data_IF_179151588801
#
_entry.id   IF_179151588801
#
_cell.length_a   1.000
_cell.length_b   1.000
_cell.length_c   1.000
_cell.angle_alpha   90.00
_cell.angle_beta   90.00
_cell.angle_gamma   90.00
#
_symmetry.space_group_name_H-M   'P 1'
#
loop_
_entity.id
_entity.type
_entity.pdbx_description
1 polymer ?
#
# COMPACT_ATOMS: atom_id res chain seq x y z
N UNK A 1 -55.22 -11.82 -30.01
CA UNK A 1 -55.07 -10.88 -29.22
C UNK A 1 -54.02 -10.84 -28.91
N UNK A 2 -52.91 -9.75 -28.57
CA UNK A 2 -52.06 -9.04 -27.68
C UNK A 2 -52.10 -8.81 -26.53
N UNK A 3 -51.23 -8.82 -25.58
CA UNK A 3 -50.93 -8.46 -24.58
C UNK A 3 -49.88 -7.04 -24.78
N UNK A 4 -50.84 -5.82 -24.62
CA UNK A 4 -49.81 -4.67 -24.98
C UNK A 4 -49.59 -4.42 -23.63
N UNK A 5 -48.26 -3.77 -23.17
CA UNK A 5 -47.14 -3.51 -22.13
C UNK A 5 -46.83 -2.22 -22.38
N UNK A 6 -47.25 -1.45 -21.88
CA UNK A 6 -47.40 0.05 -21.57
C UNK A 6 -46.36 0.48 -20.90
N UNK A 7 -45.43 1.07 -21.58
CA UNK A 7 -44.06 1.13 -20.57
C UNK A 7 -43.42 2.85 -21.55
N UNK A 8 -44.46 3.50 -21.59
CA UNK A 8 -44.06 5.20 -22.11
C UNK A 8 -44.88 5.82 -21.37
N UNK A 9 -44.23 6.99 -20.63
CA UNK A 9 -44.36 8.13 -19.71
C UNK A 9 -43.54 8.46 -18.79
N UNK A 10 -42.39 9.39 -19.08
CA UNK A 10 -41.22 9.64 -18.37
C UNK A 10 -39.87 10.62 -19.54
N UNK A 11 -40.13 10.27 -20.68
CA UNK A 11 -38.56 10.67 -20.52
C UNK A 11 -38.45 11.37 -22.16
N UNK A 12 -39.69 12.68 -22.17
CA UNK A 12 -40.13 13.36 -23.10
C UNK A 12 -39.87 15.26 -22.32
N UNK A 13 -39.30 14.79 -21.30
CA UNK A 13 -39.71 16.55 -20.90
C UNK A 13 -37.81 17.18 -20.38
N UNK A 14 -36.84 16.52 -21.01
CA UNK A 14 -35.44 17.16 -20.84
C UNK A 14 -34.72 17.91 -22.03
N UNK A 15 -35.60 17.79 -23.32
CA UNK A 15 -35.55 18.35 -24.49
C UNK A 15 -35.94 19.55 -24.49
N UNK A 16 -35.72 20.97 -24.13
CA UNK A 16 -36.59 22.12 -24.56
C UNK A 16 -35.84 23.52 -23.68
N UNK A 17 -35.18 23.67 -24.46
CA UNK A 17 -34.21 25.25 -24.36
C UNK A 17 -35.38 26.04 -23.23
N UNK A 18 -34.56 26.35 -22.15
CA UNK A 18 -35.35 28.00 -21.20
C UNK A 18 -33.91 28.64 -21.22
N UNK A 19 -33.08 29.49 -21.55
CA UNK A 19 -32.53 30.90 -21.44
C UNK A 19 -31.85 30.73 -19.56
N UNK A 20 -30.77 31.18 -19.66
CA UNK A 20 -30.04 32.01 -18.60
C UNK A 20 -30.93 33.15 -18.35
N UNK A 21 -31.28 32.80 -17.02
CA UNK A 21 -31.86 33.89 -16.09
C UNK A 21 -31.32 33.52 -14.71
N UNK A 22 -30.29 34.41 -14.49
CA UNK A 22 -29.84 34.98 -13.20
C UNK A 22 -30.75 35.66 -12.36
N UNK A 23 -31.01 34.57 -10.91
CA UNK A 23 -31.33 35.31 -9.44
C UNK A 23 -30.39 34.27 -8.75
N UNK A 24 -29.74 36.28 -8.29
CA UNK A 24 -28.89 36.42 -7.40
C UNK A 24 -29.86 36.79 -6.08
N UNK A 25 -29.70 35.65 -4.53
CA UNK A 25 -30.09 36.73 -3.67
C UNK A 25 -30.27 35.33 -2.56
N UNK A 26 -29.25 35.10 -1.33
CA UNK A 26 -28.26 36.18 -0.54
C UNK A 26 -28.14 35.02 -0.07
N UNK A 27 -26.50 34.40 -0.20
CA UNK A 27 -25.69 34.07 1.54
C UNK A 27 -24.07 34.45 1.09
N UNK A 28 -23.40 34.91 1.48
CA UNK A 28 -22.17 35.35 2.16
C UNK A 28 -20.74 34.87 1.41
N UNK A 29 -19.88 35.48 0.80
CA UNK A 29 -19.10 35.29 -0.09
C UNK A 29 -18.08 33.99 0.59
N UNK A 30 -17.96 32.66 -0.08
CA UNK A 30 -17.21 32.14 0.62
C UNK A 30 -16.32 31.88 -0.87
N UNK A 31 -14.91 31.23 -0.26
CA UNK A 31 -13.52 31.10 -1.26
C UNK A 31 -13.84 30.54 -2.28
N UNK A 32 -12.75 31.00 -3.64
CA UNK A 32 -13.25 30.66 -5.14
C UNK A 32 -12.31 29.53 -5.18
N UNK A 33 -12.00 28.58 -4.75
CA UNK A 33 -11.06 27.14 -5.04
C UNK A 33 -11.91 25.87 -4.71
N UNK A 34 -12.80 25.58 -5.20
CA UNK A 34 -14.00 24.33 -5.16
C UNK A 34 -14.54 23.94 -5.90
N UNK A 35 -15.36 25.05 -7.18
CA UNK A 35 -16.05 24.11 -8.13
C UNK A 35 -15.32 23.48 -9.01
N UNK A 36 -14.16 23.44 -9.19
CA UNK A 36 -13.66 23.16 -10.53
C UNK A 36 -13.79 21.28 -10.44
N UNK A 37 -14.02 20.52 -9.55
CA UNK A 37 -13.47 19.23 -9.79
C UNK A 37 -15.00 18.22 -9.40
N UNK A 38 -16.02 19.42 -8.77
CA UNK A 38 -17.57 18.68 -8.75
C UNK A 38 -18.12 18.95 -10.11
N UNK A 39 -17.88 19.75 -11.34
CA UNK A 39 -17.93 20.51 -12.36
C UNK A 39 -17.95 19.25 -13.57
N UNK A 40 -16.35 18.44 -13.22
CA UNK A 40 -15.75 18.19 -14.41
C UNK A 40 -15.87 16.78 -14.31
N UNK A 41 -16.09 16.43 -12.74
CA UNK A 41 -16.57 15.09 -12.89
C UNK A 41 -18.23 14.62 -13.25
N UNK A 42 -19.15 15.60 -13.44
CA UNK A 42 -20.13 16.00 -13.77
C UNK A 42 -20.58 15.76 -15.53
N UNK A 43 -19.35 16.63 -15.75
CA UNK A 43 -18.83 16.56 -17.40
C UNK A 43 -18.50 15.40 -17.89
N UNK A 44 -18.18 14.56 -16.59
CA UNK A 44 -17.38 13.15 -17.23
C UNK A 44 -18.21 12.66 -17.18
N UNK A 45 -19.14 12.80 -16.34
CA UNK A 45 -20.74 11.54 -16.88
C UNK A 45 -21.22 11.93 -17.42
N UNK A 46 -21.25 12.97 -18.20
CA UNK A 46 -22.45 13.21 -19.09
C UNK A 46 -22.01 12.87 -20.15
N UNK A 47 -20.60 13.12 -20.45
CA UNK A 47 -19.70 12.77 -22.16
C UNK A 47 -20.10 10.67 -21.79
N UNK A 48 -19.65 10.37 -20.76
CA UNK A 48 -19.99 9.23 -20.84
C UNK A 48 -20.85 8.10 -20.82
N UNK A 49 -22.05 9.03 -20.36
CA UNK A 49 -23.60 8.72 -20.70
C UNK A 49 -23.85 8.60 -22.25
N UNK A 50 -23.78 10.06 -22.98
CA UNK A 50 -23.42 10.08 -24.13
C UNK A 50 -22.59 9.49 -24.96
N UNK A 51 -22.07 8.95 -24.85
CA UNK A 51 -20.33 7.58 -25.58
C UNK A 51 -21.84 6.40 -25.46
N UNK A 52 -22.46 6.03 -24.10
CA UNK A 52 -23.13 4.73 -23.96
C UNK A 52 -24.25 4.53 -24.88
N UNK A 53 -24.72 5.51 -25.04
CA UNK A 53 -26.54 5.90 -25.55
C UNK A 53 -25.97 5.63 -27.30
N UNK A 54 -24.50 5.94 -27.83
CA UNK A 54 -24.28 6.11 -29.07
C UNK A 54 -24.26 4.43 -29.14
N UNK A 55 -23.61 4.24 -28.20
CA UNK A 55 -22.88 2.95 -28.56
C UNK A 55 -24.11 1.79 -28.80
N UNK A 56 -25.28 1.86 -27.46
CA UNK A 56 -26.31 1.53 -27.31
C UNK A 56 -27.38 1.47 -28.84
N UNK A 57 -27.04 2.42 -29.16
CA UNK A 57 -27.47 2.74 -30.28
C UNK A 57 -26.82 1.87 -31.86
N UNK A 58 -25.49 1.90 -31.98
CA UNK A 58 -25.15 1.01 -32.95
C UNK A 58 -25.55 -0.29 -32.70
N UNK A 59 -25.30 -0.85 -31.42
CA UNK A 59 -25.82 -2.08 -31.05
C UNK A 59 -27.43 -2.70 -31.68
N UNK A 60 -28.21 -1.08 -31.60
CA UNK A 60 -29.51 -1.79 -32.20
C UNK A 60 -29.93 -1.55 -33.64
N UNK A 61 -29.00 -1.01 -33.90
CA UNK A 61 -28.99 -1.41 -35.63
C UNK A 61 -28.28 -2.20 -36.18
N UNK A 62 -27.40 -2.63 -35.41
CA UNK A 62 -26.33 -4.14 -35.80
C UNK A 62 -27.22 -4.73 -35.49
N UNK A 63 -27.71 -5.11 -34.62
CA UNK A 63 -28.96 -6.37 -34.41
C UNK A 63 -29.96 -5.83 -34.97
N UNK A 64 -30.11 -4.86 -35.84
CA UNK A 64 -31.90 -5.02 -36.82
C UNK A 64 -30.99 -5.43 -38.02
N UNK A 65 -30.00 -4.76 -38.31
CA UNK A 65 -29.33 -5.54 -39.61
C UNK A 65 -29.02 -7.10 -39.09
N UNK A 66 -28.74 -8.00 -38.06
CA UNK A 66 -28.79 -8.88 -38.65
C UNK A 66 -30.20 -9.90 -38.30
N UNK A 67 -31.06 -8.70 -37.79
CA UNK A 67 -32.35 -9.33 -37.71
C UNK A 67 -32.98 -9.58 -39.14
N UNK A 68 -32.96 -8.48 -39.73
CA UNK A 68 -32.84 -8.37 -41.52
C UNK A 68 -32.32 -9.18 -42.30
N UNK A 69 -30.92 -9.64 -42.04
CA UNK A 69 -30.61 -10.78 -42.62
C UNK A 69 -30.39 -12.38 -42.60
N UNK A 70 -31.42 -12.16 -41.17
CA UNK A 70 -31.85 -13.89 -40.93
C UNK A 70 -33.28 -14.10 -41.10
N UNK A 71 -33.63 -12.66 -41.49
CA UNK A 71 -35.31 -12.79 -42.40
C UNK A 71 -35.33 -12.66 -44.12
N UNK A 72 -34.29 -12.79 -44.31
CA UNK A 72 -33.90 -12.43 -45.82
C UNK A 72 -33.46 -13.85 -46.29
N UNK A 73 -32.22 -15.28 -46.26
CA UNK A 73 -31.59 -15.97 -46.53
C UNK A 73 -30.96 -17.14 -45.87
N UNK A 74 -32.27 -17.34 -45.08
CA UNK A 74 -32.03 -18.71 -44.86
C UNK A 74 -33.05 -19.31 -45.08
N UNK A 75 -33.46 -20.08 -46.23
CA UNK A 75 -34.20 -21.14 -46.69
C UNK A 75 -33.77 -22.11 -47.72
N UNK A 76 -32.17 -23.28 -47.39
CA UNK A 76 -31.83 -23.81 -47.76
C UNK A 76 -32.68 -24.98 -48.90
N UNK A 77 -33.95 -25.16 -48.22
CA UNK A 77 -35.06 -25.72 -48.77
C UNK A 77 -35.89 -25.11 -49.82
N UNK A 78 -36.27 -23.80 -49.93
CA UNK A 78 -36.97 -23.09 -51.36
C UNK A 78 -36.20 -23.10 -52.46
N UNK A 79 -34.68 -22.91 -52.36
CA UNK A 79 -34.03 -23.35 -53.92
C UNK A 79 -33.55 -24.86 -53.97
N UNK A 80 -33.77 -26.13 -53.04
CA UNK A 80 -33.99 -27.24 -53.52
C UNK A 80 -35.36 -27.59 -54.06
N UNK A 81 -36.49 -26.69 -53.69
CA UNK A 81 -37.59 -26.87 -54.57
C UNK A 81 -37.96 -25.98 -56.32
N UNK A 82 -37.45 -25.08 -56.20
CA UNK A 82 -37.50 -24.09 -57.21
C UNK A 82 -36.23 -24.85 -58.14
N UNK A 83 -35.86 -25.50 -58.27
CA UNK A 83 -35.24 -26.71 -58.71
C UNK A 83 -35.49 -28.05 -59.60
N UNK A 84 -36.78 -28.07 -58.79
CA UNK A 84 -37.29 -29.23 -59.08
C UNK A 84 -38.21 -29.19 -59.90
N UNK A 85 -38.98 -27.86 -60.56
CA UNK A 85 -40.02 -27.97 -61.41
C UNK A 85 -39.83 -26.95 -62.91
N UNK A 86 -39.00 -27.99 -63.38
CA UNK A 86 -39.08 -27.27 -64.78
C UNK A 86 -37.86 -28.40 -66.19
N UNK A 87 -37.89 -28.48 -67.35
CA UNK A 87 -38.52 -29.56 -68.14
C UNK A 87 -37.42 -29.83 -68.40
N UNK A 88 -37.12 -31.54 -68.51
CA UNK A 88 -36.64 -32.64 -69.15
C UNK A 88 -35.73 -32.06 -70.50
N UNK A 89 -34.70 -31.60 -70.34
CA UNK A 89 -33.80 -32.26 -71.57
C UNK A 89 -32.63 -32.81 -70.97
N UNK A 90 -32.79 -34.15 -71.64
CA UNK A 90 -31.70 -35.36 -72.12
C UNK A 90 -30.19 -34.42 -72.17
N UNK A 91 -29.48 -34.51 -71.62
CA UNK A 91 -28.17 -34.21 -72.02
C UNK A 91 -26.97 -35.31 -70.65
N UNK A 92 -26.03 -36.13 -71.75
CA UNK A 92 -24.98 -36.78 -71.30
C UNK A 92 -24.89 -37.12 -69.55
N UNK A 93 -25.48 -38.57 -69.58
CA UNK A 93 -24.67 -39.29 -67.96
C UNK A 93 -22.92 -38.73 -68.47
N UNK A 94 -22.86 -37.85 -68.26
CA UNK A 94 -21.14 -37.47 -67.35
C UNK A 94 -20.87 -37.96 -65.96
N UNK A 95 -19.99 -39.26 -66.38
CA UNK A 95 -19.42 -39.87 -65.29
C UNK A 95 -18.70 -39.19 -64.31
N UNK A 96 -19.73 -38.99 -63.72
CA UNK A 96 -19.34 -38.07 -62.08
C UNK A 96 -18.71 -39.28 -61.09
N UNK A 97 -17.65 -40.34 -61.81
CA UNK A 97 -17.35 -40.95 -60.65
C UNK A 97 -15.53 -40.59 -60.40
N UNK A 98 -15.53 -39.10 -61.13
CA UNK A 98 -13.77 -38.39 -60.98
C UNK A 98 -14.17 -37.57 -59.90
N UNK A 99 -14.77 -37.01 -59.70
CA UNK A 99 -15.09 -35.96 -58.93
C UNK A 99 -14.91 -36.40 -57.42
N UNK A 100 -14.38 -36.88 -56.84
CA UNK A 100 -13.25 -37.06 -55.61
C UNK A 100 -12.49 -36.79 -55.69
N UNK A 101 -11.98 -35.75 -56.07
CA UNK A 101 -10.40 -34.87 -56.14
C UNK A 101 -9.86 -35.25 -54.90
N UNK A 102 -8.67 -36.06 -54.23
CA UNK A 102 -8.20 -36.02 -53.15
C UNK A 102 -8.08 -34.33 -52.73
N UNK A 103 -8.20 -34.49 -51.56
CA UNK A 103 -8.02 -33.41 -50.66
C UNK A 103 -6.55 -32.40 -51.15
N UNK A 104 -6.01 -31.35 -51.38
CA UNK A 104 -5.04 -30.91 -52.06
C UNK A 104 -3.79 -31.08 -50.86
N UNK A 105 -3.06 -31.84 -50.92
CA UNK A 105 -1.94 -32.12 -50.11
C UNK A 105 -1.62 -31.53 -48.89
N UNK A 106 -1.46 -30.65 -49.91
CA UNK A 106 -1.03 -29.31 -48.91
C UNK A 106 -2.18 -28.24 -47.87
N UNK A 107 -3.40 -28.59 -48.23
CA UNK A 107 -4.71 -28.03 -47.83
C UNK A 107 -4.63 -28.89 -46.27
N UNK A 108 -4.60 -29.86 -46.36
CA UNK A 108 -4.57 -31.20 -45.38
C UNK A 108 -3.56 -30.90 -44.43
N UNK A 109 -2.33 -30.33 -45.09
CA UNK A 109 -0.89 -30.39 -44.00
C UNK A 109 -1.08 -29.26 -43.24
N UNK A 110 -1.55 -27.85 -43.93
CA UNK A 110 -1.68 -26.42 -43.52
C UNK A 110 -2.46 -26.60 -42.17
N UNK A 111 -3.89 -27.36 -42.74
CA UNK A 111 -4.72 -27.46 -41.56
C UNK A 111 -4.62 -27.82 -39.67
N UNK A 112 -3.78 -29.46 -40.56
CA UNK A 112 -3.21 -29.72 -39.77
C UNK A 112 -2.29 -29.07 -38.97
N UNK A 113 -1.51 -27.98 -39.24
CA UNK A 113 -0.35 -27.26 -39.09
C UNK A 113 -1.32 -25.87 -38.12
N UNK A 114 -2.46 -26.07 -38.28
CA UNK A 114 -3.06 -24.95 -38.15
C UNK A 114 -3.61 -25.33 -36.47
N UNK A 115 -4.28 -26.35 -36.56
CA UNK A 115 -4.83 -26.97 -35.44
C UNK A 115 -3.97 -27.29 -34.21
N UNK A 116 -2.56 -27.30 -34.17
CA UNK A 116 -1.05 -27.95 -33.40
C UNK A 116 -1.20 -26.73 -32.86
N UNK A 117 -1.19 -25.71 -33.94
CA UNK A 117 -0.84 -24.01 -33.65
C UNK A 117 -1.92 -23.40 -31.99
N UNK A 118 -3.08 -23.88 -32.88
CA UNK A 118 -4.38 -23.57 -31.71
C UNK A 118 -4.04 -24.06 -30.61
N UNK A 119 -3.92 -25.44 -30.63
CA UNK A 119 -3.57 -25.93 -29.02
C UNK A 119 -2.69 -25.36 -28.45
N UNK A 120 -1.47 -24.85 -28.90
CA UNK A 120 -0.31 -24.50 -28.26
C UNK A 120 -1.21 -22.86 -28.27
N UNK A 121 -1.31 -22.19 -28.82
CA UNK A 121 -1.95 -20.97 -28.35
C UNK A 121 -3.14 -21.13 -27.53
N UNK A 122 -4.04 -21.83 -27.15
CA UNK A 122 -5.19 -22.36 -26.46
C UNK A 122 -4.53 -22.86 -24.88
N UNK A 123 -3.41 -23.22 -24.91
CA UNK A 123 -2.24 -23.58 -23.55
C UNK A 123 -1.60 -22.35 -23.31
N UNK A 124 -1.31 -21.43 -24.09
CA UNK A 124 -0.62 -20.71 -23.58
C UNK A 124 -1.71 -19.49 -23.19
N UNK A 125 -2.79 -18.92 -23.43
CA UNK A 125 -4.03 -18.60 -23.32
C UNK A 125 -4.03 -18.80 -21.70
N UNK A 126 -4.38 -20.54 -21.72
CA UNK A 126 -4.86 -21.17 -19.98
C UNK A 126 -3.63 -20.24 -18.88
N UNK A 127 -2.63 -20.57 -19.34
CA UNK A 127 -0.98 -19.82 -18.66
C UNK A 127 -0.99 -19.16 -18.07
N UNK A 128 -1.40 -18.18 -19.22
CA UNK A 128 -1.40 -16.28 -19.00
C UNK A 128 -2.78 -15.90 -18.04
N UNK A 129 -3.84 -16.89 -18.38
CA UNK A 129 -4.86 -16.28 -17.46
C UNK A 129 -4.52 -17.23 -15.99
N UNK A 130 -3.84 -18.13 -15.67
CA UNK A 130 -3.35 -18.16 -14.41
C UNK A 130 -2.48 -17.75 -13.96
N UNK A 131 -1.44 -17.02 -14.40
CA UNK A 131 -0.37 -16.28 -14.01
C UNK A 131 -1.27 -14.69 -14.14
N UNK A 132 -1.97 -14.33 -14.29
CA UNK A 132 -3.10 -13.12 -14.54
C UNK A 132 -4.17 -13.08 -13.43
N UNK A 133 -4.60 -14.26 -12.90
CA UNK A 133 -5.08 -14.27 -11.34
C UNK A 133 -4.15 -14.43 -10.15
N UNK A 134 -3.26 -15.07 -10.70
CA UNK A 134 -1.82 -15.27 -9.79
C UNK A 134 -1.48 -13.45 -9.29
N UNK A 135 -1.43 -12.97 -9.97
CA UNK A 135 -0.78 -11.31 -10.50
C UNK A 135 -2.18 -10.79 -9.88
N UNK A 136 -3.39 -10.69 -9.90
CA UNK A 136 -4.27 -10.13 -9.27
C UNK A 136 -4.46 -10.49 -7.81
N UNK A 137 -4.21 -11.86 -7.39
CA UNK A 137 -4.09 -11.68 -5.58
C UNK A 137 -3.24 -11.11 -5.36
N UNK A 138 -1.72 -11.58 -5.58
CA UNK A 138 -0.60 -10.58 -5.13
C UNK A 138 -0.56 -9.39 -4.91
N UNK A 139 -1.64 -8.46 -6.25
CA UNK A 139 -2.16 -7.07 -6.07
C UNK A 139 -2.50 -6.85 -4.91
N UNK A 140 -3.88 -7.67 -4.64
CA UNK A 140 -4.71 -7.42 -3.75
C UNK A 140 -3.79 -7.43 -2.14
N UNK A 141 -3.05 -8.63 -2.22
CA UNK A 141 -2.00 -9.01 -0.76
C UNK A 141 -1.65 -7.39 -0.81
N UNK A 142 -0.89 -6.83 -1.59
CA UNK A 142 0.45 -5.70 -1.65
C UNK A 142 -0.76 -4.58 -1.56
N UNK A 143 -2.07 -4.34 -1.81
CA UNK A 143 -2.77 -3.59 -1.36
C UNK A 143 -3.65 -3.57 0.28
N UNK A 144 -3.50 -4.53 0.70
CA UNK A 144 -4.18 -4.84 1.76
C UNK A 144 -2.69 -4.68 3.02
N UNK A 145 -1.69 -5.09 2.44
CA UNK A 145 -0.63 -4.55 3.09
C UNK A 145 -0.46 -2.78 2.97
N UNK A 146 -0.46 -1.94 2.32
CA UNK A 146 -0.42 -0.80 1.97
C UNK A 146 -1.29 -0.15 2.88
N UNK A 147 -2.79 -0.55 3.06
CA UNK A 147 -3.68 0.19 3.63
C UNK A 147 -3.16 -0.43 5.48
N UNK A 148 -3.07 -1.18 5.50
CA UNK A 148 -2.16 -1.54 6.89
C UNK A 148 -0.95 -0.28 7.19
N UNK A 149 -0.16 -0.18 6.75
CA UNK A 149 1.01 0.89 6.31
C UNK A 149 0.45 2.10 6.38
N UNK A 150 -0.78 2.76 5.69
CA UNK A 150 -1.22 4.05 6.11
C UNK A 150 -1.68 3.94 7.73
N UNK A 151 -2.24 3.33 8.17
CA UNK A 151 -2.62 3.15 9.86
C UNK A 151 -1.60 3.19 10.40
N UNK A 152 -0.29 3.09 10.13
CA UNK A 152 1.12 2.37 10.82
C UNK A 152 1.43 4.01 10.98
N UNK A 153 1.65 4.38 9.59
CA UNK A 153 2.31 6.11 10.11
C UNK A 153 1.18 6.98 10.60
N UNK A 154 -0.46 7.12 10.48
CA UNK A 154 -0.85 7.89 11.29
C UNK A 154 -0.99 7.52 12.43
N UNK A 155 -0.80 6.43 13.57
CA UNK A 155 -0.55 6.16 14.37
C UNK A 155 1.25 6.30 15.29
N UNK A 156 1.94 6.35 14.48
CA UNK A 156 3.54 6.91 14.39
C UNK A 156 3.42 8.56 14.26
N UNK A 157 2.59 9.13 13.56
CA UNK A 157 2.54 10.60 13.19
C UNK A 157 1.99 11.02 15.13
N UNK A 158 0.56 10.51 15.39
CA UNK A 158 0.03 11.01 16.13
C UNK A 158 0.60 10.58 17.36
N UNK A 159 1.48 9.20 17.56
CA UNK A 159 2.64 9.52 18.71
C UNK A 159 3.74 10.98 18.68
N UNK A 160 3.64 11.20 17.92
CA UNK A 160 5.19 12.06 17.36
C UNK A 160 4.61 13.29 18.18
N UNK A 161 3.10 13.33 17.57
CA UNK A 161 2.12 14.78 18.25
C UNK A 161 2.25 15.03 19.07
N UNK A 162 1.89 13.81 19.99
CA UNK A 162 1.92 13.19 21.64
C UNK A 162 2.98 13.10 22.45
N UNK A 163 4.41 13.23 21.79
CA UNK A 163 5.58 13.60 22.19
C UNK A 163 6.07 14.41 22.96
N UNK A 164 6.21 14.59 24.05
CA UNK A 164 6.69 16.03 24.93
C UNK A 164 7.87 16.62 24.42
N UNK A 165 8.80 16.07 23.59
CA UNK A 165 10.03 16.62 23.02
C UNK A 165 9.77 17.68 21.41
N UNK A 166 8.41 17.18 20.54
CA UNK A 166 8.47 18.60 20.01
C UNK A 166 8.75 19.96 20.31
N UNK A 167 7.77 19.98 21.49
CA UNK A 167 7.58 21.21 22.18
C UNK A 167 9.21 22.03 23.31
N UNK A 168 10.33 20.86 22.51
CA UNK A 168 11.15 22.12 23.02
C UNK A 168 11.60 23.29 22.12
N UNK A 169 11.44 24.19 22.57
CA UNK A 169 12.39 25.55 22.14
C UNK A 169 13.20 25.83 22.70
N UNK A 170 14.23 25.44 21.61
CA UNK A 170 15.81 25.50 22.48
C UNK A 170 15.77 27.07 21.51
N UNK A 171 15.72 28.04 22.43
CA UNK A 171 16.39 29.30 21.79
C UNK A 171 17.65 29.70 21.45
N UNK A 172 17.68 29.37 19.82
CA UNK A 172 18.94 29.80 19.37
C UNK A 172 19.33 31.56 19.79
N UNK A 173 20.35 31.82 19.99
CA UNK A 173 21.19 32.44 20.89
C UNK A 173 21.71 33.41 19.42
N UNK A 174 21.01 35.07 19.16
CA UNK A 174 21.08 35.59 18.32
C UNK A 174 22.68 35.83 17.80
N UNK A 175 23.12 35.96 16.72
CA UNK A 175 24.12 36.01 16.59
C UNK A 175 24.47 37.89 16.72
N UNK A 176 24.14 38.63 17.58
CA UNK A 176 24.53 39.84 17.84
C UNK A 176 25.61 39.46 18.76
N UNK A 177 26.48 40.72 18.57
CA UNK A 177 27.85 40.37 19.26
C UNK A 177 27.91 40.58 20.88
N UNK A 178 26.64 40.88 21.50
CA UNK A 178 26.43 40.58 23.33
C UNK A 178 26.73 38.94 23.60
N UNK A 179 27.68 38.65 24.62
CA UNK A 179 27.38 37.54 25.09
C UNK A 179 26.25 37.32 25.51
N UNK A 180 26.23 35.70 25.82
CA UNK A 180 24.98 35.67 26.52
C UNK A 180 24.32 35.95 27.74
N UNK A 181 25.19 35.95 28.59
CA UNK A 181 25.74 37.02 29.74
C UNK A 181 25.19 38.07 30.12
N UNK A 182 25.24 39.11 28.72
CA UNK A 182 24.99 40.94 28.65
C UNK A 182 23.28 40.12 27.98
N UNK A 183 23.11 39.31 27.13
CA UNK A 183 21.16 39.43 26.40
C UNK A 183 20.67 38.70 27.92
N UNK A 184 21.31 37.82 29.02
CA UNK A 184 20.56 37.20 30.19
C UNK A 184 20.56 38.81 31.29
N UNK A 185 21.23 39.72 31.39
CA UNK A 185 21.29 40.88 31.95
C UNK A 185 20.45 42.09 31.73
N UNK A 186 20.13 41.59 30.28
CA UNK A 186 18.89 43.05 29.82
C UNK A 186 17.87 42.21 29.75
N UNK A 187 17.46 41.03 29.40
CA UNK A 187 15.98 40.37 29.97
C UNK A 187 15.84 40.86 31.49
N UNK A 188 16.59 40.63 32.58
CA UNK A 188 16.54 40.76 34.06
C UNK A 188 16.69 42.33 34.14
N UNK A 189 16.55 43.00 32.92
CA UNK A 189 16.43 44.71 33.46
C UNK A 189 17.55 45.39 33.92
N UNK A 190 18.60 44.63 33.83
CA UNK A 190 20.22 45.26 34.21
C UNK A 190 21.00 45.73 32.37
N UNK A 191 20.04 46.94 32.45
CA UNK A 191 20.69 47.45 30.97
C UNK A 191 22.45 48.58 31.23
N UNK A 192 22.24 49.11 32.26
CA UNK A 192 23.40 49.62 32.56
C UNK A 192 24.47 49.18 32.51
N UNK A 193 24.76 48.00 32.83
CA UNK A 193 25.85 47.17 32.65
C UNK A 193 27.06 47.01 31.52
N UNK A 194 27.69 47.28 30.86
CA UNK A 194 28.37 46.38 29.75
C UNK A 194 29.35 45.25 30.46
N UNK A 195 28.86 44.30 29.77
CA UNK A 195 30.06 42.45 30.48
C UNK A 195 30.79 43.10 29.81
N UNK A 196 31.64 43.55 28.81
CA UNK A 196 32.79 43.62 27.97
C UNK A 196 33.42 44.23 29.01
N UNK A 197 33.01 45.43 29.00
CA UNK A 197 34.19 46.69 30.23
C UNK A 197 34.20 46.08 31.51
N UNK A 198 33.09 45.86 32.03
CA UNK A 198 32.96 45.25 33.34
C UNK A 198 34.30 43.95 33.35
N UNK A 199 34.12 43.35 32.47
CA UNK A 199 35.52 42.27 32.37
C UNK A 199 36.80 43.33 32.70
N UNK A 200 37.31 43.78 32.04
CA UNK A 200 37.89 44.37 31.21
C UNK A 200 38.54 45.46 32.86
N UNK A 201 37.32 45.94 33.20
CA UNK A 201 37.70 46.83 34.36
C UNK A 201 38.30 45.98 35.83
N UNK A 202 37.55 44.70 36.12
CA UNK A 202 37.74 43.46 36.85
C UNK A 202 39.17 42.96 36.70
N UNK A 203 39.77 42.65 35.12
CA UNK A 203 41.52 41.72 35.18
C UNK A 203 42.26 42.70 35.33
N UNK A 204 42.22 44.42 35.59
CA UNK A 204 43.02 45.47 36.49
C UNK A 204 42.95 45.48 37.28
N UNK A 205 41.80 45.34 38.54
CA UNK A 205 42.08 45.19 39.53
C UNK A 205 42.62 43.96 40.39
N UNK A 206 43.80 44.47 40.98
CA UNK A 206 44.50 43.84 41.91
C UNK A 206 44.07 43.39 43.46
N UNK A 207 44.92 42.54 44.40
CA UNK A 207 44.24 42.57 45.64
C UNK A 207 44.59 43.49 46.79
N UNK A 208 44.49 44.84 45.89
CA UNK A 208 44.41 45.90 47.33
C UNK A 208 43.41 46.34 47.72
N UNK A 209 43.64 46.18 49.34
CA UNK A 209 42.33 46.44 50.14
C UNK A 209 41.99 47.61 49.95
N UNK A 210 42.64 48.93 49.12
CA UNK A 210 41.82 50.73 49.26
C UNK A 210 41.47 50.39 47.81
N UNK A 211 40.25 49.98 47.30
CA UNK A 211 40.17 50.46 46.10
C UNK A 211 39.47 52.35 46.32
N UNK A 212 39.78 52.39 44.47
CA UNK A 212 39.34 53.87 44.19
C UNK A 212 38.04 53.69 43.97
N UNK A 213 36.46 54.97 44.23
CA UNK A 213 35.24 54.78 43.88
C UNK A 213 35.16 54.30 42.75
N UNK A 214 35.73 54.38 41.31
CA UNK A 214 35.25 53.76 40.01
C UNK A 214 35.48 52.05 40.28
N UNK A 215 36.71 51.96 40.86
CA UNK A 215 36.73 50.65 41.58
C UNK A 215 36.10 49.75 42.34
N UNK A 216 35.31 50.61 43.34
CA UNK A 216 34.36 50.10 44.24
C UNK A 216 32.81 49.57 43.07
N UNK A 217 32.31 50.52 42.17
CA UNK A 217 31.49 50.77 41.36
C UNK A 217 31.43 49.66 40.01
N UNK A 218 32.79 49.09 39.81
CA UNK A 218 32.40 47.69 39.14
C UNK A 218 32.63 46.56 39.66
N UNK A 219 33.07 46.73 41.68
CA UNK A 219 33.13 45.59 42.04
C UNK A 219 31.56 45.56 42.43
N UNK A 220 31.22 46.20 42.59
CA UNK A 220 29.30 45.95 42.78
C UNK A 220 28.41 45.59 41.64
N UNK A 221 28.79 46.28 40.24
CA UNK A 221 28.31 46.04 38.89
C UNK A 221 28.77 44.31 39.14
N UNK A 222 29.79 43.98 39.25
CA UNK A 222 30.11 41.89 39.06
C UNK A 222 29.38 41.72 40.15
N UNK A 223 29.28 42.02 41.07
CA UNK A 223 28.35 41.51 42.65
C UNK A 223 26.80 41.26 41.83
N UNK A 224 26.19 42.35 41.51
CA UNK A 224 24.99 42.31 40.79
C UNK A 224 24.69 40.99 39.00
N UNK A 225 25.80 41.11 38.77
CA UNK A 225 26.08 40.32 37.55
C UNK A 225 26.46 38.71 38.09
N UNK A 226 26.78 38.81 39.20
CA UNK A 226 27.22 37.39 39.58
C UNK A 226 25.53 36.55 39.78
N UNK A 227 25.27 37.63 40.76
CA UNK A 227 23.89 37.34 41.08
C UNK A 227 22.97 36.92 40.50
N UNK A 228 23.07 37.19 39.13
CA UNK A 228 22.43 37.03 38.14
C UNK A 228 22.53 35.70 37.39
N UNK A 229 24.04 35.20 37.16
CA UNK A 229 24.68 34.29 36.90
C UNK A 229 24.28 32.93 37.40
N UNK A 230 24.34 32.95 39.18
CA UNK A 230 23.80 32.08 39.93
C UNK A 230 22.43 31.96 39.79
N UNK A 231 21.44 33.23 39.22
CA UNK A 231 19.97 32.88 39.75
C UNK A 231 20.06 31.95 37.78
N UNK A 232 20.73 32.05 36.93
CA UNK A 232 20.36 31.47 35.31
C UNK A 232 20.98 30.17 35.42
N UNK A 233 22.57 29.63 36.24
CA UNK A 233 22.74 28.30 36.55
C UNK A 233 21.41 27.69 37.39
N UNK A 234 21.12 28.27 38.58
CA UNK A 234 19.62 27.38 38.73
C UNK A 234 18.49 27.00 38.28
N UNK A 235 18.27 28.08 37.03
CA UNK A 235 17.22 28.01 36.11
C UNK A 235 18.17 26.53 35.26
N UNK A 236 19.39 26.68 34.61
CA UNK A 236 19.32 25.69 33.88
C UNK A 236 19.38 24.11 34.61
N UNK A 237 19.96 24.26 35.52
CA UNK A 237 19.93 23.00 36.52
C UNK A 237 18.12 22.60 36.85
N UNK A 238 17.45 23.52 36.35
CA UNK A 238 16.28 22.92 36.61
C UNK A 238 15.76 22.58 35.28
N UNK A 239 16.10 23.32 34.30
CA UNK A 239 15.55 22.02 32.80
C UNK A 239 16.96 21.46 32.72
N UNK A 240 17.91 20.94 33.30
CA UNK A 240 18.27 19.75 32.84
C UNK A 240 17.84 18.59 33.67
N UNK A 241 17.82 19.02 34.90
CA UNK A 241 17.05 17.50 35.76
C UNK A 241 15.43 17.52 34.92
N UNK A 242 14.85 18.88 34.19
CA UNK A 242 13.54 18.09 33.67
C UNK A 242 13.32 17.50 32.74
N UNK A 243 14.48 17.61 32.15
CA UNK A 243 15.56 16.90 30.78
C UNK A 243 15.30 15.44 30.89
N UNK A 244 16.51 15.29 31.85
CA UNK A 244 17.08 14.07 32.57
C UNK A 244 15.68 13.09 32.46
N UNK A 245 14.48 13.82 33.41
CA UNK A 245 13.73 12.93 33.84
C UNK A 245 12.46 12.70 32.48
N UNK A 246 12.22 13.48 31.34
CA UNK A 246 11.64 13.45 30.00
C UNK A 246 12.45 11.56 29.72
N UNK A 247 13.89 12.40 29.62
CA UNK A 247 14.36 11.22 28.85
C UNK A 247 14.09 10.15 29.31
N UNK A 248 14.14 9.77 30.58
CA UNK A 248 13.71 8.65 31.51
C UNK A 248 12.95 7.72 31.15
N UNK A 249 11.11 8.81 31.50
CA UNK A 249 10.23 8.43 31.06
C UNK A 249 10.16 7.86 29.17
N UNK A 250 10.53 8.79 28.11
CA UNK A 250 10.70 8.10 27.15
C UNK A 250 11.41 6.80 26.97
N UNK A 251 12.41 6.75 27.53
CA UNK A 251 13.03 5.15 27.80
C UNK A 251 11.71 4.23 28.37
N UNK A 252 11.23 4.60 29.22
CA UNK A 252 10.28 3.83 29.80
C UNK A 252 9.10 3.71 28.91
N UNK A 253 8.61 4.42 28.48
CA UNK A 253 7.73 4.10 27.03
C UNK A 253 8.12 3.18 25.92
N UNK A 254 9.31 3.43 25.50
CA UNK A 254 10.13 2.57 24.51
C UNK A 254 9.92 0.97 24.95
N UNK A 255 10.44 0.90 25.97
CA UNK A 255 10.25 -0.11 26.65
C UNK A 255 9.10 -1.27 26.55
N UNK A 256 8.11 -0.37 27.49
CA UNK A 256 6.63 -0.89 27.31
C UNK A 256 6.23 -1.14 26.09
N UNK A 257 6.63 -0.14 25.26
CA UNK A 257 5.96 -0.45 23.71
C UNK A 257 6.72 -1.80 23.35
N UNK A 258 7.89 -1.49 22.72
CA UNK A 258 8.61 -2.94 22.89
C UNK A 258 8.17 -4.29 23.48
N UNK A 259 7.96 -4.43 24.58
CA UNK A 259 7.49 -5.70 25.31
C UNK A 259 5.97 -5.93 24.87
N UNK A 260 4.83 -5.24 24.80
CA UNK A 260 3.52 -5.13 24.03
C UNK A 260 3.46 -5.74 22.64
N UNK A 261 4.52 -5.44 21.91
CA UNK A 261 4.97 -5.90 20.49
C UNK A 261 5.04 -6.86 20.21
N UNK A 262 5.87 -7.56 21.11
CA UNK A 262 6.99 -8.67 20.84
C UNK A 262 5.80 -9.98 22.21
N UNK A 263 5.27 -9.22 23.07
CA UNK A 263 3.95 -10.51 23.39
C UNK A 263 2.70 -10.52 22.68
N UNK A 264 2.59 -9.10 21.37
CA UNK A 264 1.09 -9.81 20.67
C UNK A 264 1.79 -10.90 19.36
N UNK A 265 2.83 -10.88 19.14
CA UNK A 265 3.42 -11.52 17.96
C UNK A 265 3.85 -12.79 18.63
N UNK A 266 4.14 -13.03 19.58
CA UNK A 266 4.49 -14.20 20.21
C UNK A 266 2.91 -14.98 20.83
N UNK A 267 2.02 -14.48 21.30
CA UNK A 267 0.75 -15.08 20.71
C UNK A 267 -0.07 -15.04 19.61
N UNK A 268 0.09 -14.35 18.67
CA UNK A 268 -0.21 -14.79 17.51
C UNK A 268 0.55 -16.16 16.56
N UNK A 269 1.96 -16.33 17.17
CA UNK A 269 2.69 -17.41 16.28
C UNK A 269 2.55 -18.73 17.31
N UNK A 270 1.54 -18.51 18.77
CA UNK A 270 1.25 -19.30 19.02
C UNK A 270 -0.08 -20.18 18.78
N UNK A 271 -0.99 -18.99 18.34
CA UNK A 271 -2.19 -19.30 17.64
C UNK A 271 -1.82 -20.13 16.37
N UNK A 272 -1.05 -19.62 15.57
CA UNK A 272 -0.46 -20.13 14.30
C UNK A 272 0.08 -21.62 14.13
N UNK A 273 0.86 -21.62 15.32
CA UNK A 273 1.34 -23.32 15.76
C UNK A 273 -0.28 -23.76 16.19
N UNK A 274 -1.08 -23.56 17.12
CA UNK A 274 -2.41 -24.08 17.43
C UNK A 274 -3.24 -24.70 16.43
N UNK A 275 -3.31 -23.85 15.13
CA UNK A 275 -4.06 -24.11 14.55
C UNK A 275 -2.98 -24.84 13.42
N UNK A 276 -2.11 -25.08 13.25
CA UNK A 276 -1.29 -26.05 12.59
C UNK A 276 -1.66 -27.51 12.97
N UNK A 277 -1.55 -27.77 14.56
CA UNK A 277 -0.90 -28.68 15.22
C UNK A 277 -3.00 -28.81 14.98
N UNK A 278 -3.64 -28.49 15.29
CA UNK A 278 -5.22 -28.99 14.74
C UNK A 278 -5.19 -29.58 13.38
N UNK A 279 -5.15 -28.90 12.49
CA UNK A 279 -5.10 -29.47 11.22
C UNK A 279 -4.54 -30.60 11.14
N UNK A 280 -2.98 -31.08 11.43
CA UNK A 280 -2.42 -32.16 11.45
C UNK A 280 -3.35 -33.35 12.40
N UNK A 281 -4.04 -33.11 13.09
CA UNK A 281 -4.79 -33.74 13.86
C UNK A 281 -5.92 -33.99 12.69
N UNK A 282 -6.58 -32.85 12.68
CA UNK A 282 -7.75 -33.87 11.69
C UNK A 282 -7.12 -34.20 10.41
N UNK A 283 -5.63 -33.90 10.02
CA UNK A 283 -5.81 -34.73 8.69
C UNK A 283 -5.11 -36.30 9.02
N UNK A 284 -4.73 -36.30 10.39
CA UNK A 284 -4.26 -37.63 11.21
C UNK A 284 -5.59 -38.47 11.23
N UNK A 285 -6.91 -37.77 11.81
CA UNK A 285 -7.87 -38.68 12.05
C UNK A 285 -8.59 -39.08 10.16
N UNK A 286 -8.66 -38.19 9.91
CA UNK A 286 -8.71 -38.57 8.26
C UNK A 286 -8.31 -39.48 7.58
N UNK A 287 -7.04 -39.64 7.95
CA UNK A 287 -5.92 -41.14 7.22
C UNK A 287 -5.95 -42.25 8.00
N UNK A 288 -6.24 -41.96 9.52
CA UNK A 288 -6.68 -43.25 10.30
C UNK A 288 -8.06 -43.65 9.63
N UNK A 289 -9.56 -43.23 9.49
CA UNK A 289 -10.45 -43.36 8.74
C UNK A 289 -10.32 -43.99 7.63
N UNK A 290 -9.67 -43.41 6.66
CA UNK A 290 -9.23 -44.02 5.42
C UNK A 290 -8.73 -45.04 5.47
N UNK A 291 -7.55 -45.25 6.31
CA UNK A 291 -7.38 -46.69 6.56
C UNK A 291 -7.74 -47.55 7.26
N UNK A 292 -8.91 -47.65 7.87
CA UNK A 292 -9.61 -48.54 8.70
C UNK A 292 -9.96 -49.56 7.54
N UNK A 293 -9.50 -50.92 8.30
CA UNK A 293 -10.47 -52.13 7.09
C UNK A 293 -12.09 -52.22 7.95
N UNK A 294 -12.64 -52.10 6.65
CA UNK A 294 -13.73 -52.42 6.82
C UNK A 294 -14.49 -53.59 7.21
N UNK A 295 -15.33 -54.30 8.21
CA UNK A 295 -15.64 -55.86 8.35
C UNK A 295 -17.13 -55.78 7.03
N UNK A 296 -16.51 -56.94 5.99
CA UNK A 296 -17.14 -57.54 5.58
C UNK A 296 -17.32 -56.49 3.53
N UNK A 297 -16.23 -55.53 3.62
CA UNK A 297 -15.80 -55.00 1.90
C UNK A 297 -14.25 -55.78 2.09
N UNK A 298 -14.21 -56.87 1.26
CA UNK A 298 -12.82 -57.52 0.76
C UNK A 298 -11.92 -56.23 0.43
N UNK A 299 -10.93 -55.88 0.75
CA UNK A 299 -9.75 -54.39 1.13
C UNK A 299 -9.00 -55.12 -0.57
N UNK A 300 -10.22 -54.63 -1.66
CA UNK A 300 -10.09 -54.88 -2.86
C UNK A 300 -10.45 -53.54 -3.47
N UNK A 301 -10.83 -52.61 -3.45
CA UNK A 301 -11.01 -51.39 -3.97
C UNK A 301 -10.70 -50.66 -3.21
N UNK A 302 -9.57 -50.86 -1.61
CA UNK A 302 -8.50 -50.15 -1.55
C UNK A 302 -7.99 -49.16 -2.63
N UNK A 303 -7.74 -47.99 -2.72
CA UNK A 303 -7.06 -46.73 -3.29
C UNK A 303 -5.80 -47.64 -4.40
N UNK A 304 -6.36 -48.07 -5.51
CA UNK A 304 -5.59 -48.23 -6.49
C UNK A 304 -3.99 -48.25 -6.45
N UNK A 305 -2.81 -48.95 -6.39
CA UNK A 305 -1.14 -48.91 -6.45
C UNK A 305 -0.97 -47.89 -6.90
N UNK A 306 -1.77 -47.50 -8.03
CA UNK A 306 -1.38 -46.11 -8.79
C UNK A 306 -1.88 -45.07 -7.53
N UNK A 307 -2.62 -44.52 -6.88
CA UNK A 307 -3.19 -43.60 -6.14
C UNK A 307 -2.35 -43.67 -5.10
N UNK A 308 -1.87 -44.74 -4.91
CA UNK A 308 -0.43 -44.78 -3.35
C UNK A 308 0.73 -44.70 -3.88
N UNK A 309 1.01 -44.45 -4.86
CA UNK A 309 2.18 -44.18 -5.24
C UNK A 309 1.68 -42.42 -5.85
N UNK A 310 0.64 -41.84 -6.31
CA UNK A 310 0.25 -40.52 -6.24
C UNK A 310 0.47 -39.88 -5.23
N UNK A 311 0.17 -40.40 -3.94
CA UNK A 311 -0.26 -40.10 -2.76
C UNK A 311 1.36 -39.92 -1.86
N UNK A 312 2.06 -40.77 -2.31
CA UNK A 312 2.95 -40.89 -1.75
C UNK A 312 4.10 -40.17 -2.41
N UNK A 313 4.07 -39.71 -3.81
CA UNK A 313 4.83 -38.63 -4.55
C UNK A 313 4.36 -37.46 -4.52
N UNK A 314 3.29 -37.11 -4.27
CA UNK A 314 2.57 -35.98 -3.49
C UNK A 314 3.03 -35.36 -2.06
N UNK A 315 3.36 -36.58 -0.86
CA UNK A 315 3.69 -36.27 0.45
C UNK A 315 4.77 -35.92 -0.13
N UNK A 316 6.14 -36.61 -0.82
CA UNK A 316 7.28 -36.30 -1.25
C UNK A 316 7.22 -35.04 -2.19
N UNK A 317 6.82 -34.55 -2.55
CA UNK A 317 6.82 -33.01 -3.09
C UNK A 317 6.28 -31.90 -2.41
N UNK A 318 5.50 -32.10 -1.67
CA UNK A 318 5.22 -31.55 0.11
C UNK A 318 5.80 -31.09 0.83
N UNK A 319 6.68 -32.28 0.91
CA UNK A 319 7.20 -32.38 1.91
C UNK A 319 8.77 -31.43 1.66
N UNK A 320 9.46 -31.79 0.08
CA UNK A 320 10.71 -31.03 -0.62
C UNK A 320 10.13 -29.33 -0.78
N UNK A 321 8.68 -29.48 -1.19
CA UNK A 321 8.53 -27.50 -0.56
C UNK A 321 8.75 -27.17 0.40
N UNK A 322 8.06 -27.87 1.40
CA UNK A 322 8.34 -27.14 2.97
C UNK A 322 9.68 -27.02 3.00
N UNK A 323 10.53 -28.08 2.99
CA UNK A 323 11.94 -27.93 3.32
C UNK A 323 12.63 -27.30 2.36
N UNK A 324 12.38 -26.65 1.34
CA UNK A 324 12.69 -25.58 0.33
C UNK A 324 12.52 -24.28 1.31
N UNK A 325 10.83 -23.86 1.04
CA UNK A 325 10.46 -23.08 2.34
C UNK A 325 11.01 -22.46 3.54
N UNK A 326 11.62 -23.90 4.28
CA UNK A 326 12.17 -23.66 5.61
C UNK A 326 13.98 -22.82 4.97
N UNK A 327 14.60 -23.11 4.50
CA UNK A 327 15.62 -22.89 3.93
C UNK A 327 16.09 -21.70 3.12
N UNK A 328 14.81 -21.31 2.80
CA UNK A 328 14.53 -19.63 2.08
C UNK A 328 14.00 -18.63 3.53
N UNK A 329 13.30 -19.53 4.35
CA UNK A 329 13.38 -18.26 5.57
C UNK A 329 14.60 -18.42 6.33
N UNK A 330 14.99 -19.13 6.73
CA UNK A 330 16.52 -19.34 7.52
C UNK A 330 17.39 -18.33 6.63
N UNK A 331 17.31 -17.98 5.36
CA UNK A 331 18.18 -17.29 4.56
C UNK A 331 17.59 -15.80 4.73
N UNK A 332 16.72 -15.77 4.99
CA UNK A 332 15.64 -14.61 5.01
C UNK A 332 16.34 -13.84 6.38
N UNK A 333 16.04 -14.69 7.57
CA UNK A 333 16.71 -14.21 8.59
C UNK A 333 18.29 -14.31 9.13
N UNK A 334 18.92 -14.77 8.33
CA UNK A 334 20.05 -14.94 8.51
C UNK A 334 20.70 -13.20 7.69
N UNK A 335 19.99 -12.65 6.73
CA UNK A 335 20.38 -11.48 6.35
C UNK A 335 19.69 -10.27 6.90
N UNK A 336 18.20 -10.54 8.03
CA UNK A 336 17.74 -9.42 8.56
C UNK A 336 19.31 -9.57 10.09
N UNK A 337 19.24 -10.94 10.42
CA UNK A 337 20.38 -10.67 11.84
C UNK A 337 21.60 -9.75 11.31
N UNK A 338 22.07 -9.76 9.84
CA UNK A 338 23.69 -9.23 9.42
C UNK A 338 23.39 -7.19 9.58
N UNK A 339 21.73 -7.03 8.99
CA UNK A 339 21.13 -6.18 8.95
C UNK A 339 20.99 -5.21 10.60
N UNK A 340 20.37 -6.07 11.41
CA UNK A 340 20.56 -5.54 12.74
C UNK A 340 21.78 -5.40 13.53
N UNK A 341 22.69 -6.21 13.09
CA UNK A 341 24.18 -6.62 13.88
C UNK A 341 25.00 -4.72 13.31
N UNK A 342 24.42 -4.37 11.63
CA UNK A 342 25.12 -3.57 10.92
C UNK A 342 24.60 -2.25 11.84
N UNK A 343 23.30 -2.33 12.22
CA UNK A 343 22.39 -1.34 12.70
C UNK A 343 22.88 -0.58 13.96
N UNK A 344 23.32 -1.56 14.78
CA UNK A 344 23.97 -1.59 16.38
C UNK A 344 25.12 -0.94 16.09
N UNK A 345 26.17 -1.50 15.18
CA UNK A 345 27.39 -0.86 15.11
C UNK A 345 27.45 0.69 14.81
N UNK A 346 26.37 0.71 13.38
CA UNK A 346 26.30 2.23 13.41
C UNK A 346 26.01 2.85 14.37
N UNK A 347 24.71 2.84 15.32
CA UNK A 347 24.23 3.25 16.61
C UNK A 347 25.49 3.10 17.51
N UNK A 348 26.10 2.08 18.01
CA UNK A 348 27.69 2.57 19.04
C UNK A 348 28.44 3.60 18.28
N UNK A 349 28.94 3.36 17.04
CA UNK A 349 29.52 4.81 16.61
C UNK A 349 28.85 5.78 17.11
N UNK A 350 27.68 6.12 16.27
CA UNK A 350 27.23 7.75 16.47
C UNK A 350 27.37 7.58 18.22
N UNK A 351 26.58 6.53 19.37
CA UNK A 351 26.64 6.65 20.42
C UNK A 351 28.05 7.45 20.55
N UNK A 352 29.30 6.57 20.76
CA UNK A 352 31.14 6.47 21.07
C UNK A 352 31.39 8.20 20.31
N UNK A 353 30.58 8.63 18.98
CA UNK A 353 31.11 10.23 18.48
C UNK A 353 30.49 10.84 19.12
N UNK A 354 28.80 10.93 19.84
CA UNK A 354 28.68 12.13 20.64
C UNK A 354 29.27 12.12 22.02
N UNK A 355 29.11 10.79 22.18
CA UNK A 355 30.09 11.15 24.02
C UNK A 355 31.71 11.24 23.90
N UNK A 356 32.26 11.56 22.88
CA UNK A 356 33.21 11.88 22.80
C UNK A 356 33.53 13.28 22.39
N UNK A 357 32.22 13.66 21.58
CA UNK A 357 32.13 15.15 21.35
C UNK A 357 31.67 16.14 22.01
N UNK A 358 30.84 15.12 23.46
CA UNK A 358 30.47 15.53 24.61
C UNK A 358 31.42 15.95 25.45
N UNK A 359 32.79 15.24 25.64
CA UNK A 359 33.46 15.03 26.68
C UNK A 359 34.86 16.02 25.84
N UNK A 360 34.91 16.10 24.84
CA UNK A 360 35.57 17.20 24.21
C UNK A 360 34.90 18.70 23.46
N UNK A 361 33.93 19.14 24.43
CA UNK A 361 33.48 20.08 23.68
C UNK A 361 33.66 21.56 25.33
N UNK A 362 34.35 22.73 25.37
CA UNK A 362 34.82 23.11 25.95
C UNK A 362 34.05 23.98 27.36
#
# INVERSE_FOLDING_TARGET
MKPHISWYLGWEKCWGETSCNTDRTDRAPATPEEDLDDTTTREEADLRFCQLTREYQALQRAYALLQEQVGGTLDAEREARVSVAGPRATRGWVDHRGLYALPDSKWVEEKQLLIRTNQDLLEKIYRLEMEENQLKNEMQDAKDQNELLEFRVLELEERERRSPAFNLQITTFPENNSSALQLFCHQEGVKDVNISELMKKLDILGDNGNLRNEEQVAIIQAGTVLALCEKWLKQIEGTEAALTQKMLDLEREKRVSAQGYLEEELDYRKEALDQAYLKIQELEATLYNALQPEPGRRASEALSEGQREDLQAARMELLQQAQQRVRELEAKLEIQKRHLKELEEKFLFLFLFFSLAFILWP
#
